data_IF_777825675802
#
_entry.id   IF_777825675802
#
_cell.length_a   1.000
_cell.length_b   1.000
_cell.length_c   1.000
_cell.angle_alpha   90.00
_cell.angle_beta   90.00
_cell.angle_gamma   90.00
#
_symmetry.space_group_name_H-M   'P 1'
#
loop_
_entity.id
_entity.type
_entity.pdbx_description
1 polymer ?
#
# COMPACT_ATOMS: atom_id res chain seq x y z
N UNK A 1 11.21 -6.63 -3.52
CA UNK A 1 10.97 -6.37 -2.26
C UNK A 1 10.47 -7.25 -1.65
N UNK A 2 10.62 -7.65 -0.35
CA UNK A 2 9.98 -8.66 0.50
C UNK A 2 9.25 -7.96 0.79
N UNK A 3 7.70 -9.03 0.99
CA UNK A 3 6.11 -8.43 1.75
C UNK A 3 6.62 -8.09 2.71
N UNK A 4 6.99 -8.29 3.99
CA UNK A 4 7.43 -8.21 5.79
C UNK A 4 7.60 -6.46 5.20
N UNK A 5 8.48 -6.24 4.39
CA UNK A 5 9.25 -5.24 4.19
C UNK A 5 8.24 -3.66 3.83
N UNK A 6 7.67 -4.48 2.79
CA UNK A 6 6.54 -3.97 1.97
C UNK A 6 5.15 -3.39 3.25
N UNK A 7 5.03 -4.39 3.70
CA UNK A 7 3.88 -4.17 4.61
C UNK A 7 4.00 -3.20 6.37
N UNK A 8 5.46 -3.26 6.50
CA UNK A 8 6.32 -2.59 7.49
C UNK A 8 6.53 -0.92 7.31
N UNK A 9 6.92 -0.68 5.71
CA UNK A 9 6.58 0.62 5.47
C UNK A 9 5.38 1.20 5.03
N UNK A 10 4.64 0.43 4.78
CA UNK A 10 3.20 1.06 4.53
C UNK A 10 2.79 1.79 5.13
N UNK A 11 2.69 0.55 6.74
CA UNK A 11 2.08 1.36 8.19
C UNK A 11 3.02 1.96 8.55
N UNK A 12 4.49 2.61 8.57
CA UNK A 12 4.89 3.88 8.75
C UNK A 12 4.15 4.82 8.03
N UNK A 13 3.95 5.23 6.61
CA UNK A 13 3.96 5.84 5.58
C UNK A 13 2.08 5.99 5.89
N UNK A 14 1.29 5.07 6.40
CA UNK A 14 -0.02 5.26 6.68
C UNK A 14 -0.61 5.67 8.34
N UNK A 15 0.87 5.95 9.01
CA UNK A 15 1.27 6.40 10.41
C UNK A 15 0.13 5.28 11.46
N UNK A 16 -0.03 4.15 10.62
CA UNK A 16 -0.97 3.18 11.37
C UNK A 16 -0.34 2.41 12.74
N UNK A 17 -0.81 1.92 13.78
CA UNK A 17 -0.69 1.92 15.22
C UNK A 17 -0.30 0.09 14.90
N UNK A 18 -1.58 -0.31 14.03
CA UNK A 18 -1.75 -1.82 13.45
C UNK A 18 -0.91 -2.42 12.44
N UNK A 19 -0.62 -3.83 12.97
CA UNK A 19 0.83 -4.43 12.13
C UNK A 19 -0.61 -4.76 10.73
N UNK A 20 0.03 -3.77 9.28
CA UNK A 20 -0.70 -3.97 7.81
C UNK A 20 -0.65 -5.89 7.78
N UNK A 21 -1.72 -6.44 7.01
CA UNK A 21 -1.43 -7.34 6.57
C UNK A 21 -1.98 -7.89 5.11
N UNK A 22 -2.22 -8.57 4.24
CA UNK A 22 -1.94 -8.57 2.42
C UNK A 22 -3.86 -8.41 2.77
N UNK A 23 -4.54 -9.17 3.98
CA UNK A 23 -6.00 -8.77 3.93
C UNK A 23 -6.51 -7.74 4.74
N UNK A 24 -6.31 -6.64 5.13
CA UNK A 24 -6.12 -5.40 5.80
C UNK A 24 -7.11 -4.51 4.87
N UNK A 25 -7.87 -4.09 4.91
CA UNK A 25 -8.81 -3.38 4.02
C UNK A 25 -8.66 -1.66 4.60
N UNK A 26 -7.93 -1.09 3.67
CA UNK A 26 -7.09 0.02 3.77
C UNK A 26 -8.43 0.89 4.34
N UNK A 27 -9.23 0.81 3.87
CA UNK A 27 -10.66 2.25 3.95
C UNK A 27 -10.96 1.62 5.15
N UNK A 28 -10.62 0.43 6.12
CA UNK A 28 -11.26 0.48 7.63
C UNK A 28 -10.48 1.35 8.66
N UNK A 29 -8.96 1.82 7.94
CA UNK A 29 -8.09 2.69 8.97
C UNK A 29 -8.67 3.70 9.39
N UNK A 30 -8.01 3.89 10.59
CA UNK A 30 -8.80 5.22 10.82
C UNK A 30 -7.91 6.36 10.20
N UNK A 31 -6.50 6.32 9.84
CA UNK A 31 -5.55 7.30 9.44
C UNK A 31 -5.51 7.05 8.10
N UNK A 32 -6.30 6.39 6.85
CA UNK A 32 -6.72 6.34 5.97
C UNK A 32 -7.74 7.49 5.45
N UNK A 33 -6.93 8.74 5.01
CA UNK A 33 -7.68 9.76 4.08
C UNK A 33 -6.64 10.49 2.83
N UNK A 34 -7.22 11.41 2.18
CA UNK A 34 -6.50 11.99 0.87
C UNK A 34 -5.07 12.16 1.31
N UNK A 35 -4.50 12.18 2.29
CA UNK A 35 -3.23 12.32 3.32
C UNK A 35 -2.14 11.34 2.47
N UNK A 36 -2.89 10.37 3.42
CA UNK A 36 -2.09 8.62 3.61
C UNK A 36 -2.18 8.51 1.73
N UNK A 37 -3.14 8.57 1.01
CA UNK A 37 -3.44 8.64 -0.38
C UNK A 37 -2.18 9.13 -1.03
N UNK A 38 -1.45 10.27 -0.73
CA UNK A 38 -0.82 10.54 -1.57
C UNK A 38 0.97 9.96 -1.19
N UNK A 39 1.04 9.72 -0.12
CA UNK A 39 2.20 9.10 0.78
C UNK A 39 2.75 7.62 0.28
N UNK A 40 1.29 6.95 -0.08
CA UNK A 40 1.02 5.40 -0.78
C UNK A 40 1.65 5.81 -2.21
N UNK A 41 1.20 6.41 -2.92
CA UNK A 41 1.37 7.18 -4.22
C UNK A 41 3.17 7.38 -4.34
N UNK A 42 3.60 8.24 -3.79
CA UNK A 42 4.76 8.65 -4.08
C UNK A 42 5.52 7.61 -3.21
N UNK A 43 5.59 6.29 -2.13
CA UNK A 43 5.90 5.12 -1.64
C UNK A 43 6.05 4.23 -3.30
N UNK A 44 5.34 4.31 -3.86
CA UNK A 44 5.04 3.35 -4.90
C UNK A 44 5.76 3.69 -6.05
N UNK A 45 5.62 4.53 -6.61
CA UNK A 45 6.70 5.66 -7.53
C UNK A 45 8.29 5.66 -6.81
N UNK A 46 8.22 5.56 -6.05
CA UNK A 46 9.40 6.06 -5.65
C UNK A 46 10.47 4.19 -5.24
N UNK A 47 9.51 3.11 -4.88
CA UNK A 47 10.50 1.80 -4.70
C UNK A 47 9.98 1.22 -5.78
N UNK A 48 8.83 1.07 -7.16
CA UNK A 48 8.64 0.53 -7.82
C UNK A 48 8.60 1.37 -9.19
N UNK A 49 8.88 2.76 -9.31
CA UNK A 49 8.86 3.33 -10.57
C UNK A 49 7.91 3.65 -11.23
N UNK A 50 6.49 3.24 -10.44
CA UNK A 50 5.24 2.98 -10.86
C UNK A 50 3.86 4.30 -10.09
N UNK A 51 3.19 4.99 -11.08
CA UNK A 51 2.36 6.06 -10.65
C UNK A 51 1.08 5.33 -10.48
N UNK A 52 0.75 5.00 -9.40
CA UNK A 52 -0.76 4.76 -9.10
C UNK A 52 -2.04 5.53 -9.37
N UNK A 53 -2.71 5.22 -10.39
CA UNK A 53 -3.70 6.09 -10.68
C UNK A 53 -4.62 6.17 -9.69
N UNK A 54 -5.22 7.42 -9.28
CA UNK A 54 -6.08 7.69 -7.96
C UNK A 54 -7.19 7.22 -8.21
N UNK A 55 -7.89 6.68 -9.38
CA UNK A 55 -8.70 6.35 -9.77
C UNK A 55 -8.94 4.88 -9.52
N UNK A 56 -7.55 4.34 -9.96
CA UNK A 56 -7.57 2.55 -9.34
C UNK A 56 -7.27 2.61 -7.96
N UNK A 57 -6.87 3.38 -7.16
CA UNK A 57 -7.00 3.35 -5.32
C UNK A 57 -8.60 3.71 -4.78
N UNK A 58 -9.17 4.65 -5.52
CA UNK A 58 -10.76 4.55 -4.68
C UNK A 58 -11.55 3.15 -4.97
N UNK A 59 -11.01 2.19 -5.98
CA UNK A 59 -11.12 0.80 -6.43
C UNK A 59 -10.46 0.08 -5.55
N UNK A 60 -9.38 0.09 -4.96
CA UNK A 60 -8.53 -0.37 -3.83
C UNK A 60 -9.54 -1.04 -2.64
N UNK A 61 -9.33 -1.91 -2.41
CA UNK A 61 -10.18 -1.92 -0.68
C UNK A 61 -9.09 -2.55 -0.08
N UNK A 62 -8.50 -3.47 0.13
CA UNK A 62 -7.27 -4.46 0.60
C UNK A 62 -5.77 -3.89 0.33
N UNK A 63 -4.98 -4.23 1.36
CA UNK A 63 -3.14 -4.08 0.73
C UNK A 63 -3.00 -5.02 0.16
N UNK A 64 -3.84 -5.88 -0.22
CA UNK A 64 -2.91 -7.49 -1.56
C UNK A 64 -4.09 -6.55 -3.18
N UNK A 65 -4.94 -5.58 -2.81
CA UNK A 65 -5.05 -5.04 -4.19
C UNK A 65 -3.73 -3.86 -4.35
N UNK A 66 -3.42 -3.44 -3.59
CA UNK A 66 -2.52 -2.24 -4.03
C UNK A 66 -0.91 -3.20 -4.57
N UNK A 67 -0.98 -4.26 -3.85
CA UNK A 67 0.29 -5.40 -4.18
C UNK A 67 -0.31 -5.80 -5.77
N UNK A 68 -1.23 -6.02 -6.18
CA UNK A 68 -1.73 -6.81 -7.78
C UNK A 68 -1.72 -5.19 -8.63
N UNK A 69 -2.16 -4.15 -7.89
CA UNK A 69 -1.77 -3.16 -9.00
C UNK A 69 -0.12 -2.92 -9.23
N UNK A 70 0.42 -2.91 -8.43
CA UNK A 70 1.78 -2.79 -8.61
C UNK A 70 2.39 -3.87 -8.83
N UNK A 71 1.91 -5.02 -9.44
CA UNK A 71 2.45 -6.37 -9.47
C UNK A 71 3.29 -7.44 -8.51
N UNK A 72 2.58 -8.40 -8.85
CA UNK A 72 3.23 -9.47 -7.85
C UNK A 72 4.57 -9.68 -8.05
N UNK A 73 4.65 -9.89 -8.78
CA UNK A 73 6.23 -10.41 -9.31
C UNK A 73 7.18 -8.88 -8.82
N UNK A 74 6.77 -8.01 -8.00
CA UNK A 74 7.74 -6.90 -7.50
C UNK A 74 7.66 -7.36 -5.90
N UNK A 75 7.25 -8.37 -5.43
CA UNK A 75 7.29 -8.86 -3.88
C UNK A 75 7.87 -10.28 -3.79
N UNK A 76 8.36 -10.57 -2.99
CA UNK A 76 8.78 -11.78 -2.17
C UNK A 76 8.21 -12.58 -1.61
N UNK A 77 7.63 -13.61 -2.03
CA UNK A 77 7.60 -14.47 -0.56
C UNK A 77 8.46 -14.69 0.84
N UNK A 78 8.35 -14.36 2.02
CA UNK A 78 9.84 -14.68 2.97
C UNK A 78 9.45 -16.02 3.21
#
# INVERSE_FOLDING_TARGET
MKTSVFLEKLQEELEEKQALHRNTRLKDLENYDSISLLSVIAFVDENFNQQLDPDQFKNMETVSDLMNIIGLENFEDD
#
